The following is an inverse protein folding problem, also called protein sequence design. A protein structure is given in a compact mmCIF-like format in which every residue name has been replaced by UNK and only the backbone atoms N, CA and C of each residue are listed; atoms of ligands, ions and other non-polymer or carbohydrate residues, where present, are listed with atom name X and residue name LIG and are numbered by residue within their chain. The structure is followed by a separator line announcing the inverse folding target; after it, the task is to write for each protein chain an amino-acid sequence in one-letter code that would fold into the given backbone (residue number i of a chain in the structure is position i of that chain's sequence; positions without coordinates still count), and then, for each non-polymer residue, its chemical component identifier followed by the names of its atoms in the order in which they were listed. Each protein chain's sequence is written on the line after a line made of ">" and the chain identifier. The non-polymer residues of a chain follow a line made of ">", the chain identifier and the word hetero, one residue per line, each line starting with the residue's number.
data_IF_432040183845
#
_entry.id   IF_432040183845
#
_cell.length_a   1.000
_cell.length_b   1.000
_cell.length_c   1.000
_cell.angle_alpha   90.00
_cell.angle_beta   90.00
_cell.angle_gamma   90.00
#
_symmetry.space_group_name_H-M   'P 1'
#
loop_
_entity.id
_entity.type
_entity.pdbx_description
1 polymer ?
#
# COMPACT_ATOMS: atom_id res chain seq x y z
N UNK A 1 7.47 -30.55 4.37
CA UNK A 1 7.38 -29.11 5.87
C UNK A 1 6.46 -28.87 5.55
N UNK A 2 5.39 -28.29 6.56
CA UNK A 2 4.27 -27.66 6.51
C UNK A 2 4.11 -26.34 7.27
N UNK A 3 3.14 -25.09 6.78
CA UNK A 3 2.80 -24.63 7.64
C UNK A 3 1.27 -24.43 8.37
N UNK A 4 1.85 -23.54 9.64
CA UNK A 4 0.60 -24.43 9.88
C UNK A 4 -0.22 -22.59 10.30
N UNK A 5 -1.35 -22.67 9.78
CA UNK A 5 -2.29 -20.98 9.76
C UNK A 5 -3.58 -21.67 11.16
N UNK A 6 -3.99 -20.31 11.92
CA UNK A 6 -4.72 -20.73 13.18
C UNK A 6 -6.17 -21.87 12.56
N UNK A 7 -6.69 -21.77 11.57
CA UNK A 7 -7.61 -22.22 10.79
C UNK A 7 -7.20 -23.63 9.96
N UNK A 8 -5.98 -23.72 9.62
CA UNK A 8 -5.72 -24.68 8.27
C UNK A 8 -4.66 -24.45 8.30
N UNK A 9 -3.62 -25.96 7.49
CA UNK A 9 -2.47 -26.30 7.38
C UNK A 9 -2.23 -26.72 5.87
N UNK A 10 -1.34 -25.54 4.79
CA UNK A 10 -0.78 -25.71 3.57
C UNK A 10 0.23 -26.22 3.39
N UNK A 11 1.01 -27.16 2.75
CA UNK A 11 1.82 -27.35 1.69
C UNK A 11 3.28 -26.33 2.00
N UNK A 12 4.22 -26.82 2.07
CA UNK A 12 5.04 -25.56 2.35
C UNK A 12 5.15 -25.49 0.84
N UNK A 13 5.48 -25.87 -0.15
CA UNK A 13 5.70 -25.83 -1.77
C UNK A 13 4.73 -25.01 -1.81
N UNK A 14 2.99 -25.14 -2.16
CA UNK A 14 2.17 -24.60 -2.53
C UNK A 14 1.95 -22.96 -1.79
N UNK A 15 2.67 -22.81 -0.42
CA UNK A 15 2.58 -21.73 0.59
C UNK A 15 3.82 -20.66 -0.26
N UNK A 16 4.65 -21.46 -0.70
CA UNK A 16 5.94 -20.52 -1.33
C UNK A 16 5.47 -19.94 -2.72
N UNK A 17 4.49 -20.81 -3.94
CA UNK A 17 4.19 -20.89 -4.79
C UNK A 17 3.55 -19.39 -4.76
N UNK A 18 2.39 -19.69 -3.86
CA UNK A 18 1.21 -19.01 -3.82
C UNK A 18 1.98 -17.57 -3.67
N UNK A 19 2.79 -17.60 -2.94
CA UNK A 19 3.37 -16.41 -1.59
C UNK A 19 4.27 -15.30 -3.13
N UNK A 20 4.78 -16.29 -3.78
CA UNK A 20 5.97 -15.75 -4.79
C UNK A 20 4.70 -14.88 -6.26
N UNK A 21 3.51 -15.58 -6.68
CA UNK A 21 2.72 -15.41 -6.94
C UNK A 21 2.19 -13.95 -6.95
N UNK A 22 1.82 -14.28 -5.86
CA UNK A 22 1.21 -13.05 -4.75
C UNK A 22 1.79 -11.60 -4.74
N UNK A 23 3.43 -11.89 -4.80
CA UNK A 23 4.28 -10.46 -4.61
C UNK A 23 4.23 -9.88 -6.22
N UNK A 24 4.48 -11.35 -7.08
CA UNK A 24 4.71 -10.33 -8.68
C UNK A 24 3.82 -9.75 -9.11
N UNK A 25 2.31 -10.26 -8.89
CA UNK A 25 1.44 -9.43 -8.81
C UNK A 25 1.22 -8.05 -8.01
N UNK A 26 1.68 -8.21 -7.25
CA UNK A 26 1.56 -6.32 -6.51
C UNK A 26 2.45 -5.52 -7.09
N UNK A 27 3.68 -6.06 -7.56
CA UNK A 27 5.15 -5.94 -7.86
C UNK A 27 4.94 -5.09 -9.43
N UNK A 28 3.63 -5.70 -10.25
CA UNK A 28 3.37 -5.75 -11.32
C UNK A 28 2.03 -4.39 -11.13
N UNK A 29 0.69 -4.50 -10.33
CA UNK A 29 0.27 -3.57 -10.61
C UNK A 29 0.98 -2.09 -10.00
N UNK A 30 1.33 -1.72 -9.23
CA UNK A 30 2.63 -0.82 -8.72
C UNK A 30 3.42 -0.38 -10.00
N UNK A 31 3.94 -1.04 -10.50
CA UNK A 31 4.99 -0.69 -11.72
C UNK A 31 4.63 0.23 -12.50
N UNK A 32 3.67 0.20 -12.93
CA UNK A 32 3.07 1.71 -13.75
C UNK A 32 2.79 3.36 -13.22
N UNK A 33 2.86 3.01 -11.44
CA UNK A 33 2.68 4.13 -10.52
C UNK A 33 4.19 5.39 -10.80
N UNK A 34 3.63 6.34 -11.31
CA UNK A 34 4.88 7.08 -10.77
C UNK A 34 4.97 7.45 -9.42
N UNK A 35 6.43 7.60 -9.61
CA UNK A 35 7.02 7.75 -8.29
C UNK A 35 6.64 8.80 -7.30
N UNK A 36 5.94 9.46 -7.57
CA UNK A 36 5.28 10.86 -6.72
C UNK A 36 4.17 10.96 -8.18
N UNK A 37 3.19 11.03 -6.59
CA UNK A 37 1.75 11.89 -7.52
C UNK A 37 1.45 13.11 -6.51
N UNK A 38 0.91 14.43 -7.48
CA UNK A 38 0.17 15.11 -6.57
C UNK A 38 -0.73 15.42 -5.39
N UNK A 39 -0.78 16.12 -4.98
CA UNK A 39 -1.74 15.96 -3.93
C UNK A 39 -3.27 15.60 -3.92
N UNK A 40 -4.11 16.54 -5.43
CA UNK A 40 -4.56 16.00 -6.04
C UNK A 40 -4.88 14.71 -6.50
N UNK A 41 -4.42 14.04 -7.28
CA UNK A 41 -4.32 13.17 -7.77
C UNK A 41 -4.28 12.10 -6.53
N UNK A 42 -3.18 12.36 -5.19
CA UNK A 42 -3.14 11.36 -4.49
C UNK A 42 -4.67 11.05 -3.75
N UNK A 43 -5.72 12.68 -3.68
CA UNK A 43 -6.79 12.44 -2.71
C UNK A 43 -8.00 11.60 -3.61
N UNK A 44 -7.40 11.70 -5.22
CA UNK A 44 -8.51 11.16 -6.19
C UNK A 44 -8.10 9.25 -6.11
N UNK A 45 -6.90 9.01 -5.98
CA UNK A 45 -6.52 7.86 -6.07
C UNK A 45 -7.51 6.77 -4.89
N UNK A 46 -6.25 7.87 -3.61
CA UNK A 46 -6.72 6.75 -2.44
C UNK A 46 -7.71 7.57 -1.52
N UNK A 47 -8.56 8.55 -1.81
CA UNK A 47 -9.58 9.41 -1.13
C UNK A 47 -8.85 10.18 0.14
N UNK A 48 -9.19 11.62 0.01
CA UNK A 48 -9.17 13.02 1.01
C UNK A 48 -8.90 12.30 2.00
N UNK A 49 -10.18 12.08 2.83
CA UNK A 49 -10.00 11.62 4.17
C UNK A 49 -8.97 10.34 4.58
N UNK A 50 -8.08 9.63 3.42
CA UNK A 50 -7.65 8.12 4.06
C UNK A 50 -5.92 9.25 3.99
N UNK A 51 -5.66 10.44 3.05
CA UNK A 51 -4.98 10.98 2.70
C UNK A 51 -4.36 12.03 4.29
N UNK A 52 -5.30 12.57 4.97
CA UNK A 52 -5.53 13.39 5.56
C UNK A 52 -6.14 12.87 7.05
N UNK A 53 -6.05 11.60 6.88
CA UNK A 53 -5.58 10.60 8.14
C UNK A 53 -3.94 10.64 8.88
N UNK A 54 -3.60 9.65 7.31
CA UNK A 54 -2.43 9.54 7.10
C UNK A 54 -1.41 10.40 7.55
N UNK A 55 -1.89 11.87 7.06
CA UNK A 55 -0.68 12.82 7.00
C UNK A 55 -0.72 13.58 8.25
N UNK A 56 -2.42 13.11 9.21
CA UNK A 56 -2.48 13.93 10.77
C UNK A 56 -1.71 12.56 11.52
N UNK A 57 -1.55 11.09 11.14
CA UNK A 57 -0.60 10.04 12.11
C UNK A 57 0.55 10.60 11.64
N UNK A 58 1.16 11.07 10.83
CA UNK A 58 2.57 11.41 10.37
C UNK A 58 3.18 10.20 9.35
N UNK A 59 1.77 9.18 9.19
CA UNK A 59 2.39 8.27 8.02
C UNK A 59 2.54 8.86 6.40
N UNK A 60 1.70 9.68 5.91
CA UNK A 60 1.88 10.26 4.48
C UNK A 60 2.43 11.48 4.53
N UNK A 61 3.72 12.04 4.20
CA UNK A 61 4.34 13.27 4.41
C UNK A 61 4.49 13.66 3.13
N UNK A 62 3.85 14.52 2.48
CA UNK A 62 3.81 15.54 1.58
C UNK A 62 5.60 16.62 1.10
N UNK A 63 5.93 16.32 0.06
CA UNK A 63 7.08 17.15 -0.23
C UNK A 63 6.84 18.30 -1.09
N UNK A 64 6.72 19.40 -0.23
CA UNK A 64 6.23 20.50 -1.27
C UNK A 64 7.70 21.33 -1.77
N UNK A 65 7.17 21.36 -3.37
CA UNK A 65 7.60 21.76 -4.64
C UNK A 65 7.28 23.12 -4.39
N UNK A 66 7.90 23.98 -5.69
CA UNK A 66 7.37 24.96 -6.26
C UNK A 66 6.01 24.95 -6.81
N UNK A 67 4.72 25.62 -6.02
CA UNK A 67 3.60 25.91 -6.63
C UNK A 67 2.51 24.44 -6.27
N UNK A 68 3.12 23.38 -5.71
CA UNK A 68 2.37 22.18 -5.37
C UNK A 68 3.26 20.96 -4.28
N UNK A 69 2.00 20.38 -3.94
CA UNK A 69 2.50 18.99 -3.00
C UNK A 69 2.27 18.09 -3.76
N UNK A 70 3.43 16.99 -3.28
CA UNK A 70 3.50 15.81 -3.69
C UNK A 70 3.81 14.64 -3.04
N UNK A 71 3.29 13.21 -2.99
CA UNK A 71 3.48 12.29 -2.22
C UNK A 71 4.63 11.58 -2.78
N UNK A 72 4.76 10.63 -1.92
CA UNK A 72 5.51 9.60 -2.68
C UNK A 72 4.63 8.31 -2.91
N UNK A 73 4.18 7.68 -4.17
CA UNK A 73 3.36 7.16 -4.82
C UNK A 73 3.44 5.38 -3.83
N UNK A 74 4.85 4.72 -3.46
CA UNK A 74 4.88 3.65 -3.08
C UNK A 74 4.29 3.96 -1.64
N UNK A 75 4.60 4.89 -0.64
CA UNK A 75 4.36 5.27 0.89
C UNK A 75 2.96 4.77 0.93
N UNK A 76 2.04 5.58 -0.17
CA UNK A 76 0.52 5.38 -0.35
C UNK A 76 -0.08 4.15 -0.54
N UNK A 77 0.71 3.44 -1.46
CA UNK A 77 0.45 2.17 -1.45
C UNK A 77 0.08 0.82 -0.53
N UNK A 78 1.66 1.60 0.78
CA UNK A 78 2.29 0.33 1.43
C UNK A 78 0.57 0.90 2.61
N UNK A 79 0.47 2.19 2.80
CA UNK A 79 -0.84 2.30 3.44
C UNK A 79 -1.82 1.84 3.03
N UNK A 80 -2.49 2.11 1.60
CA UNK A 80 -3.64 1.53 1.62
C UNK A 80 -3.76 -0.14 1.67
N UNK A 81 -2.63 -0.83 1.61
CA UNK A 81 -2.62 -2.40 1.88
C UNK A 81 -2.27 -2.58 3.27
N UNK A 82 -1.93 -2.05 4.18
CA UNK A 82 -1.75 -1.83 5.86
C UNK A 82 -3.45 -1.87 6.08
N UNK A 83 -3.71 -3.37 7.21
CA UNK A 83 -4.93 -2.70 7.99
C UNK A 83 -5.47 -1.75 8.41
N UNK A 84 -6.64 -1.00 7.97
CA UNK A 84 -7.14 0.21 8.57
C UNK A 84 -7.61 0.31 9.21
N UNK A 85 -7.32 0.95 10.12
CA UNK A 85 -7.40 1.53 11.88
C UNK A 85 -9.00 2.02 12.06
N UNK A 86 -9.75 1.62 11.17
CA UNK A 86 -11.08 1.99 11.32
C UNK A 86 -12.32 0.36 11.22
N UNK A 87 -11.51 -0.21 11.00
CA UNK A 87 -12.34 -1.54 11.00
C UNK A 87 -12.36 -2.33 12.40
N UNK A 88 -11.88 -1.78 13.93
CA UNK A 88 -11.69 -1.84 14.82
C UNK A 88 -13.30 -1.38 15.85
#
# INVERSE_FOLDING_TARGET
>A
MTVQFADKSVPYGVFVNDLAAKIVNLLEKDKTDPEFISQRKAFEIFGRKNIERWRRQGKANPIKRPHKLEYCTADLRLLQRTQQDYYD
#
